data_IF_670530497924
#
_entry.id   IF_670530497924
#
_cell.length_a   1.000
_cell.length_b   1.000
_cell.length_c   1.000
_cell.angle_alpha   90.00
_cell.angle_beta   90.00
_cell.angle_gamma   90.00
#
_symmetry.space_group_name_H-M   'P 1'
#
loop_
_entity.id
_entity.type
_entity.pdbx_description
1 polymer ?
#
# COMPACT_ATOMS: atom_id res chain seq x y z
N UNK A 1 -2.24 19.33 -9.13
CA UNK A 1 -2.02 19.52 -7.28
C UNK A 1 -3.48 20.02 -7.04
N UNK A 2 -4.45 18.85 -6.20
CA UNK A 2 -5.35 19.42 -5.17
C UNK A 2 -4.71 19.77 -4.21
N UNK A 3 -5.06 20.89 -3.47
CA UNK A 3 -4.85 21.97 -2.50
C UNK A 3 -5.35 21.37 -0.92
N UNK A 4 -4.72 20.97 -0.13
CA UNK A 4 -5.29 20.48 0.98
C UNK A 4 -5.99 21.33 1.71
N UNK A 5 -7.08 21.68 1.68
CA UNK A 5 -7.82 22.62 2.45
C UNK A 5 -7.73 22.85 3.89
N UNK A 6 -6.65 24.22 4.05
CA UNK A 6 -6.14 24.17 5.35
C UNK A 6 -7.27 24.87 6.44
N UNK A 7 -7.19 25.15 7.62
CA UNK A 7 -7.93 25.92 8.28
C UNK A 7 -8.95 26.83 7.85
N UNK A 8 -8.57 28.03 6.81
CA UNK A 8 -8.49 29.23 5.95
C UNK A 8 -10.20 28.48 5.13
N UNK A 9 -10.16 27.69 4.82
CA UNK A 9 -11.08 27.03 4.17
C UNK A 9 -12.32 27.20 4.86
N UNK A 10 -12.37 27.68 6.52
CA UNK A 10 -13.52 27.88 7.07
C UNK A 10 -13.78 29.15 8.18
N UNK A 11 -13.56 29.77 7.44
CA UNK A 11 -14.69 30.84 7.93
C UNK A 11 -15.25 31.39 8.97
N UNK A 12 -15.38 31.79 10.20
CA UNK A 12 -16.28 31.90 11.01
C UNK A 12 -15.27 31.38 12.95
N UNK A 13 -14.24 30.51 12.17
CA UNK A 13 -13.85 29.15 13.42
C UNK A 13 -12.94 30.10 14.43
N UNK A 14 -13.25 30.24 15.47
CA UNK A 14 -11.97 30.86 16.47
C UNK A 14 -10.74 30.58 15.94
N UNK A 15 -9.68 30.70 16.33
CA UNK A 15 -8.61 30.72 16.01
C UNK A 15 -7.68 29.12 16.65
N UNK A 16 -8.61 29.09 18.04
CA UNK A 16 -8.11 28.26 18.86
C UNK A 16 -8.46 26.71 18.50
N UNK A 17 -9.42 26.68 17.49
CA UNK A 17 -10.35 25.70 16.69
C UNK A 17 -9.34 25.26 15.42
N UNK A 18 -8.94 26.50 15.00
CA UNK A 18 -8.06 26.41 13.86
C UNK A 18 -6.97 25.71 13.92
N UNK A 19 -6.35 25.75 14.67
CA UNK A 19 -4.96 24.83 15.54
C UNK A 19 -5.45 23.33 15.71
N UNK A 20 -6.26 23.12 15.93
CA UNK A 20 -7.10 21.51 16.52
C UNK A 20 -7.22 21.20 14.68
N UNK A 21 -7.95 22.08 13.87
CA UNK A 21 -8.10 21.98 12.68
C UNK A 21 -7.07 21.18 11.56
N UNK A 22 -6.19 22.37 11.67
CA UNK A 22 -4.95 22.13 11.44
C UNK A 22 -4.24 20.86 11.55
N UNK A 23 -3.83 20.37 12.99
CA UNK A 23 -3.75 19.19 13.48
C UNK A 23 -4.41 18.03 13.06
N UNK A 24 -5.44 18.22 12.89
CA UNK A 24 -7.00 16.65 12.43
C UNK A 24 -6.17 16.77 10.94
N UNK A 25 -5.99 17.92 10.07
CA UNK A 25 -5.42 17.70 8.75
C UNK A 25 -3.98 16.89 8.50
N UNK A 26 -2.86 17.50 9.47
CA UNK A 26 -1.76 17.07 9.19
C UNK A 26 -1.80 15.34 9.41
N UNK A 27 -2.58 14.96 10.96
CA UNK A 27 -2.53 14.00 11.30
C UNK A 27 -3.35 12.90 9.78
N UNK A 28 -4.64 13.45 9.26
CA UNK A 28 -5.13 12.96 7.92
C UNK A 28 -3.79 12.41 6.64
N UNK A 29 -3.17 13.61 6.31
CA UNK A 29 -2.11 13.74 5.90
C UNK A 29 -1.54 12.88 6.15
N UNK A 30 -0.99 12.69 7.07
CA UNK A 30 0.32 11.58 7.48
C UNK A 30 -0.14 10.63 7.95
N UNK A 31 -1.51 9.83 7.43
CA UNK A 31 -1.89 8.76 7.18
C UNK A 31 -2.01 8.15 6.14
N UNK A 32 -2.66 9.17 5.24
CA UNK A 32 -2.64 8.93 3.79
C UNK A 32 -1.11 8.37 3.91
N UNK A 33 -0.01 9.20 4.05
CA UNK A 33 1.24 9.00 3.47
C UNK A 33 1.92 7.94 3.83
N UNK A 34 2.10 7.49 4.87
CA UNK A 34 1.59 6.29 5.82
C UNK A 34 1.09 4.69 4.74
N UNK A 35 0.17 4.54 4.36
CA UNK A 35 -0.44 4.02 3.62
C UNK A 35 -0.21 3.86 2.00
N UNK A 36 0.12 4.75 1.53
CA UNK A 36 0.99 4.92 0.27
C UNK A 36 2.23 4.57 0.49
N UNK A 37 2.97 4.56 1.50
CA UNK A 37 4.32 3.79 1.95
C UNK A 37 4.19 2.54 1.77
N UNK A 38 3.31 1.94 2.86
CA UNK A 38 3.13 0.59 2.92
C UNK A 38 2.80 0.29 1.66
N UNK A 39 2.06 0.45 0.64
CA UNK A 39 1.26 0.23 -1.09
C UNK A 39 2.84 -0.04 -1.84
N UNK A 40 3.86 0.95 -1.85
CA UNK A 40 4.51 0.80 -2.60
C UNK A 40 5.81 -0.01 -1.96
N UNK A 41 5.94 -0.42 -0.82
CA UNK A 41 6.65 -1.68 0.18
C UNK A 41 5.84 -2.78 -0.48
N UNK A 42 4.81 -3.05 -0.56
CA UNK A 42 4.30 -4.44 -0.90
C UNK A 42 3.97 -4.83 -2.56
N UNK A 43 4.29 -3.86 -2.78
CA UNK A 43 4.73 -3.67 -4.60
C UNK A 43 6.22 -4.04 -4.84
N UNK A 44 7.09 -3.29 -4.49
CA UNK A 44 8.18 -3.98 -4.50
C UNK A 44 9.07 -5.27 -3.60
N UNK A 45 7.85 -5.75 -2.50
CA UNK A 45 7.82 -7.21 -2.41
C UNK A 45 7.53 -8.46 -3.27
N UNK A 46 6.40 -7.74 -3.86
CA UNK A 46 5.60 -8.59 -4.97
C UNK A 46 6.28 -8.78 -6.47
N UNK A 47 7.42 -7.68 -6.89
CA UNK A 47 7.63 -7.51 -7.71
C UNK A 47 9.33 -8.63 -7.51
N UNK A 48 10.15 -8.70 -6.64
CA UNK A 48 10.94 -9.13 -6.01
C UNK A 48 10.61 -10.74 -6.14
N UNK A 49 9.20 -10.94 -5.68
CA UNK A 49 9.16 -12.73 -5.77
C UNK A 49 8.71 -12.88 -6.90
N UNK A 50 8.02 -12.19 -7.80
CA UNK A 50 7.84 -12.63 -8.78
C UNK A 50 9.57 -12.93 -9.75
N UNK A 51 9.94 -12.34 -9.59
CA UNK A 51 11.45 -12.00 -10.11
C UNK A 51 11.99 -13.56 -10.14
N UNK A 52 11.54 -13.82 -8.48
CA UNK A 52 12.72 -15.12 -7.94
C UNK A 52 11.65 -16.00 -8.24
N UNK A 53 10.25 -16.39 -8.56
CA UNK A 53 9.46 -17.41 -9.43
C UNK A 53 9.69 -17.38 -10.69
N UNK A 54 10.09 -16.18 -11.63
CA UNK A 54 10.40 -16.61 -13.02
C UNK A 54 11.63 -17.27 -12.93
N UNK A 55 12.70 -17.06 -12.33
CA UNK A 55 13.91 -17.81 -11.82
C UNK A 55 13.71 -19.42 -11.41
N UNK A 56 12.94 -19.52 -10.66
CA UNK A 56 12.70 -20.61 -10.30
C UNK A 56 11.80 -21.37 -10.97
N UNK A 57 11.47 -21.13 -11.84
CA UNK A 57 10.32 -21.91 -12.86
C UNK A 57 10.93 -22.16 -14.27
N UNK A 58 12.49 -21.72 -13.94
CA UNK A 58 13.41 -22.34 -15.01
C UNK A 58 14.32 -23.34 -14.70
N UNK A 59 14.57 -23.67 -13.35
CA UNK A 59 15.71 -24.26 -12.90
C UNK A 59 14.91 -25.12 -12.21
N UNK A 60 13.29 -25.20 -11.89
CA UNK A 60 12.99 -26.32 -11.00
C UNK A 60 13.16 -27.88 -11.99
N UNK A 61 13.40 -28.75 -11.35
CA UNK A 61 13.85 -29.71 -12.39
C UNK A 61 13.28 -31.18 -11.24
N UNK A 62 13.04 -31.24 -10.03
CA UNK A 62 13.03 -32.19 -9.35
C UNK A 62 11.72 -32.08 -8.77
N UNK A 63 10.97 -32.99 -8.43
CA UNK A 63 9.48 -32.86 -7.97
C UNK A 63 9.38 -32.05 -6.80
N UNK A 64 10.43 -32.36 -5.76
CA UNK A 64 10.51 -31.66 -4.21
C UNK A 64 10.61 -30.03 -4.71
N UNK A 65 11.56 -29.47 -5.43
CA UNK A 65 11.53 -28.08 -6.39
C UNK A 65 10.23 -27.40 -6.81
N UNK A 66 9.52 -28.30 -7.80
CA UNK A 66 8.21 -28.28 -8.63
C UNK A 66 7.38 -27.81 -7.17
N UNK A 67 7.21 -28.89 -5.89
CA UNK A 67 6.15 -28.55 -4.89
C UNK A 67 6.59 -27.01 -4.08
N UNK A 68 8.09 -27.05 -4.35
CA UNK A 68 8.18 -25.89 -3.40
C UNK A 68 7.88 -24.27 -4.28
N UNK A 69 8.19 -24.73 -5.53
CA UNK A 69 7.54 -23.28 -6.42
C UNK A 69 6.49 -23.39 -6.38
N UNK A 70 5.49 -23.97 -6.48
CA UNK A 70 4.05 -24.22 -6.30
C UNK A 70 3.95 -23.57 -4.93
N UNK A 71 3.84 -23.59 -4.04
CA UNK A 71 3.99 -23.18 -2.30
C UNK A 71 4.07 -21.77 -2.79
N UNK A 72 5.71 -21.52 -3.18
CA UNK A 72 5.93 -20.03 -3.26
C UNK A 72 4.73 -19.10 -4.59
N UNK A 73 4.39 -19.95 -5.02
CA UNK A 73 3.62 -19.81 -6.37
C UNK A 73 2.18 -19.28 -5.78
N UNK A 74 1.41 -19.67 -5.02
CA UNK A 74 0.48 -19.56 -3.91
C UNK A 74 0.59 -18.68 -2.67
N UNK A 75 1.93 -18.53 -2.41
CA UNK A 75 1.83 -17.36 -1.39
C UNK A 75 1.63 -15.77 -2.10
N UNK A 76 2.41 -15.85 -3.39
CA UNK A 76 2.93 -14.67 -4.38
C UNK A 76 1.51 -14.41 -4.65
N UNK A 77 0.10 -15.53 -5.07
CA UNK A 77 -0.90 -14.75 -5.29
C UNK A 77 -1.73 -14.19 -4.26
N UNK A 78 -1.67 -14.85 -2.96
CA UNK A 78 -2.19 -14.23 -1.47
C UNK A 78 -1.87 -13.38 -1.34
N UNK A 79 -0.50 -12.51 -1.65
CA UNK A 79 0.19 -11.21 -1.34
C UNK A 79 -0.76 -10.37 -2.42
N UNK A 80 -0.96 -10.92 -3.70
CA UNK A 80 -1.58 -10.05 -4.89
C UNK A 80 -2.83 -9.99 -4.31
N UNK A 81 -3.63 -10.57 -3.91
CA UNK A 81 -4.93 -10.53 -3.25
C UNK A 81 -5.31 -9.41 -2.48
N UNK A 82 -3.55 -9.43 -1.36
CA UNK A 82 -4.13 -8.72 -0.17
C UNK A 82 -3.91 -7.29 -0.61
N UNK A 83 -2.71 -7.19 -1.76
CA UNK A 83 -2.57 -5.68 -2.26
C UNK A 83 -3.82 -5.08 -2.90
N UNK A 84 -4.33 -5.90 -3.60
CA UNK A 84 -5.67 -5.35 -4.43
C UNK A 84 -6.92 -4.77 -3.07
N UNK A 85 -7.01 -5.86 -1.70
CA UNK A 85 -8.10 -5.40 -1.15
C UNK A 85 -7.13 -4.15 -0.38
N UNK A 86 -6.33 -3.87 -0.37
CA UNK A 86 -5.79 -2.54 0.01
C UNK A 86 -5.59 -1.39 -0.52
N UNK A 87 -5.47 -1.77 -1.87
CA UNK A 87 -5.41 -0.56 -2.90
C UNK A 87 -6.81 0.20 -3.00
N UNK A 88 -7.99 -1.32 -2.98
CA UNK A 88 -9.41 -0.76 -3.41
C UNK A 88 -9.90 -0.12 -1.85
N UNK A 89 -9.21 -0.27 -0.52
CA UNK A 89 -9.93 0.68 0.25
C UNK A 89 -9.63 1.64 0.31
N UNK A 90 -8.71 1.84 -0.54
CA UNK A 90 -7.90 3.06 0.07
C UNK A 90 -8.22 4.69 -1.31
N UNK A 91 -8.57 3.79 -2.43
CA UNK A 91 -9.18 4.28 -3.77
C UNK A 91 -10.14 5.39 -3.07
N UNK A 92 -9.94 7.10 -3.68
CA UNK A 92 -10.74 7.67 -3.05
C UNK A 92 -12.08 7.90 -3.38
N UNK A 93 -13.05 8.16 -2.81
CA UNK A 93 -14.28 8.36 -4.05
C UNK A 93 -14.88 9.33 -4.75
#
# INVERSE_FOLDING_TARGET
>A
MAAVPGADAFPGVPPEHKESIEEITLHQQIRTLEIDSALLQMQNQLRSQRLLLEEWAEFAKTEEEKTAYQAAQEQYDAMVKQLDRLENRNKPE
#
